data_IF_777414472293
#
_entry.id   IF_777414472293
#
_cell.length_a   1.000
_cell.length_b   1.000
_cell.length_c   1.000
_cell.angle_alpha   90.00
_cell.angle_beta   90.00
_cell.angle_gamma   90.00
#
_symmetry.space_group_name_H-M   'P 1'
#
loop_
_entity.id
_entity.type
_entity.pdbx_description
1 polymer ?
#
# COMPACT_ATOMS: atom_id res chain seq x y z
N UNK A 1 -1.96 10.80 -19.49
CA UNK A 1 -2.59 10.04 -18.93
C UNK A 1 -2.39 8.41 -18.10
N UNK A 2 -3.41 8.71 -17.14
CA UNK A 2 -3.34 7.83 -16.05
C UNK A 2 -3.94 6.09 -16.13
N UNK A 3 -3.25 5.09 -15.88
CA UNK A 3 -3.56 3.93 -15.97
C UNK A 3 -4.71 3.22 -15.24
N UNK A 4 -5.75 3.33 -15.23
CA UNK A 4 -6.83 2.52 -14.50
C UNK A 4 -6.98 1.10 -14.97
N UNK A 5 -7.78 0.70 -13.96
CA UNK A 5 -8.51 -0.66 -14.47
C UNK A 5 -9.49 -1.02 -15.49
N UNK A 6 -9.73 0.41 -15.64
CA UNK A 6 -11.11 0.45 -16.71
C UNK A 6 -10.56 1.11 -18.09
N UNK A 7 -9.17 0.83 -18.16
CA UNK A 7 -8.29 1.91 -19.19
C UNK A 7 -7.52 3.26 -19.09
N UNK A 8 -6.89 3.74 -19.55
CA UNK A 8 -6.25 5.25 -19.57
C UNK A 8 -7.59 6.23 -19.42
N UNK A 9 -6.71 7.04 -18.36
CA UNK A 9 -7.92 7.98 -18.32
C UNK A 9 -7.05 9.28 -18.46
N UNK A 10 -7.53 10.50 -18.97
CA UNK A 10 -6.64 12.18 -18.91
C UNK A 10 -6.63 12.27 -17.77
N UNK A 11 -5.44 12.68 -17.36
CA UNK A 11 -4.90 13.30 -15.98
C UNK A 11 -5.26 14.71 -15.48
N UNK A 12 -5.57 15.59 -16.67
CA UNK A 12 -6.52 16.63 -16.15
C UNK A 12 -8.22 16.42 -15.82
N UNK A 13 -8.47 15.30 -15.84
CA UNK A 13 -9.86 14.54 -15.52
C UNK A 13 -9.92 14.46 -14.10
N UNK A 14 -8.59 13.77 -13.64
CA UNK A 14 -8.43 13.25 -11.76
C UNK A 14 -8.23 15.08 -11.17
N UNK A 15 -8.65 14.71 -10.09
CA UNK A 15 -9.05 15.42 -8.85
C UNK A 15 -8.56 15.01 -7.66
N UNK A 16 -8.68 14.87 -6.79
CA UNK A 16 -8.48 14.48 -5.41
C UNK A 16 -8.02 12.71 -5.68
N UNK A 17 -7.06 12.71 -5.08
CA UNK A 17 -6.62 10.75 -5.01
C UNK A 17 -6.20 10.67 -3.47
N UNK A 18 -6.51 9.32 -3.62
CA UNK A 18 -6.50 8.63 -2.83
C UNK A 18 -5.34 7.61 -3.06
N UNK A 19 -3.53 7.93 -2.74
CA UNK A 19 -2.67 6.96 -3.20
C UNK A 19 -2.28 5.22 -2.37
N UNK A 20 -2.69 5.14 -1.58
CA UNK A 20 -2.96 3.64 -0.88
C UNK A 20 -4.58 3.80 -0.52
N UNK A 21 -5.00 2.15 -1.00
CA UNK A 21 -5.97 1.73 0.16
C UNK A 21 -6.18 0.25 -0.68
N UNK A 22 -6.80 -0.33 0.50
CA UNK A 22 -6.90 -2.11 -0.45
C UNK A 22 -8.44 -2.11 -0.55
N UNK A 23 -9.03 -2.69 -1.61
CA UNK A 23 -10.43 -2.73 -1.78
C UNK A 23 -10.62 -4.51 -1.11
N UNK A 24 -9.91 -5.48 -1.98
CA UNK A 24 -9.86 -6.48 -1.54
C UNK A 24 -8.60 -7.19 -1.35
N UNK A 25 -8.37 -8.16 -0.41
CA UNK A 25 -7.25 -8.24 0.65
C UNK A 25 -7.50 -9.70 1.57
N UNK A 26 -6.63 -10.45 1.12
CA UNK A 26 -6.14 -11.93 2.38
C UNK A 26 -4.53 -11.52 3.15
N UNK A 27 -4.94 -11.05 4.35
CA UNK A 27 -3.94 -10.60 5.08
C UNK A 27 -4.02 -11.51 6.00
N UNK A 28 -4.49 -12.98 6.01
CA UNK A 28 -4.86 -14.12 6.91
C UNK A 28 -3.43 -14.11 7.64
N UNK A 29 -2.28 -14.37 6.56
CA UNK A 29 -0.86 -14.32 6.78
C UNK A 29 -0.05 -13.75 7.84
N UNK A 30 -0.82 -12.72 8.03
CA UNK A 30 -0.20 -11.64 9.02
C UNK A 30 -0.78 -11.62 10.63
N UNK A 31 -2.03 -12.95 10.61
CA UNK A 31 -2.44 -13.05 11.79
C UNK A 31 -1.56 -12.95 13.21
N UNK A 32 -1.77 -12.19 14.17
CA UNK A 32 -0.71 -12.51 15.47
C UNK A 32 -2.13 -12.40 16.38
N UNK A 33 -2.29 -13.64 17.60
CA UNK A 33 -2.84 -13.52 18.89
C UNK A 33 -2.31 -12.21 19.57
N UNK A 34 -3.45 -11.65 20.04
CA UNK A 34 -3.58 -10.32 20.84
C UNK A 34 -2.93 -11.01 22.27
N UNK A 35 -2.47 -9.56 23.66
CA UNK A 35 -2.92 -10.21 24.20
C UNK A 35 -3.73 -10.53 25.07
N UNK A 36 -4.85 -10.19 25.45
CA UNK A 36 -6.18 -10.65 25.74
C UNK A 36 -6.92 -11.89 25.00
N UNK A 37 -7.44 -12.73 25.47
CA UNK A 37 -8.39 -13.37 25.15
C UNK A 37 -9.26 -13.50 23.67
N UNK A 38 -8.43 -14.26 22.73
CA UNK A 38 -9.37 -14.45 21.70
C UNK A 38 -10.98 -14.12 21.86
N UNK A 39 -11.55 -13.56 21.35
CA UNK A 39 -13.35 -13.38 21.10
C UNK A 39 -13.73 -14.99 20.66
N UNK A 40 -14.88 -15.31 21.70
CA UNK A 40 -15.62 -16.16 20.95
C UNK A 40 -15.72 -16.53 19.67
N UNK A 41 -16.58 -15.26 19.01
CA UNK A 41 -17.20 -15.14 17.80
C UNK A 41 -15.73 -14.55 16.98
N UNK A 42 -15.58 -15.21 15.91
CA UNK A 42 -14.77 -14.85 15.14
C UNK A 42 -14.51 -13.96 13.94
N UNK A 43 -15.85 -13.53 13.63
CA UNK A 43 -16.45 -12.32 13.10
C UNK A 43 -15.74 -11.13 14.04
N UNK A 44 -15.85 -10.37 12.71
CA UNK A 44 -15.96 -8.76 13.52
C UNK A 44 -17.11 -8.40 13.53
N UNK A 45 -17.55 -8.11 14.78
CA UNK A 45 -18.94 -7.68 14.98
C UNK A 45 -18.74 -6.40 16.26
N UNK A 46 -19.82 -5.59 15.98
CA UNK A 46 -20.03 -4.34 17.21
C UNK A 46 -19.37 -4.53 19.12
N UNK A 47 -19.54 -6.42 19.06
CA UNK A 47 -19.15 -6.95 20.88
C UNK A 47 -17.60 -6.87 20.94
N UNK A 48 -16.97 -7.03 19.77
CA UNK A 48 -15.39 -7.17 19.57
C UNK A 48 -14.63 -6.05 19.17
N UNK A 49 -15.29 -4.99 18.57
CA UNK A 49 -14.52 -3.97 18.27
C UNK A 49 -13.50 -3.31 19.49
N UNK A 50 -13.92 -3.17 20.95
CA UNK A 50 -13.17 -3.19 21.59
C UNK A 50 -11.67 -4.07 21.95
N UNK A 51 -11.71 -5.37 21.18
CA UNK A 51 -10.66 -6.16 21.59
C UNK A 51 -9.74 -5.64 20.38
N UNK A 52 -10.69 -5.44 18.88
CA UNK A 52 -9.73 -5.23 17.76
C UNK A 52 -8.86 -3.97 17.81
N UNK A 53 -10.05 -3.17 18.20
CA UNK A 53 -9.01 -1.80 18.71
C UNK A 53 -7.42 -1.95 19.37
N UNK A 54 -7.12 -2.65 20.30
CA UNK A 54 -6.06 -2.99 20.70
C UNK A 54 -5.06 -4.60 20.21
N UNK A 55 -5.70 -5.35 19.55
CA UNK A 55 -5.44 -6.34 18.73
C UNK A 55 -5.59 -6.48 17.79
N UNK A 56 -5.44 -5.28 16.67
CA UNK A 56 -6.35 -5.33 14.88
C UNK A 56 -5.67 -6.94 14.47
N UNK A 57 -4.69 -7.51 14.86
CA UNK A 57 -4.59 -8.69 14.14
C UNK A 57 -5.02 -9.86 14.66
N UNK A 58 -5.61 -9.79 15.45
CA UNK A 58 -5.77 -10.81 16.66
C UNK A 58 -7.26 -11.51 15.91
N UNK A 59 -7.94 -11.27 15.24
CA UNK A 59 -9.13 -11.47 14.37
C UNK A 59 -8.61 -11.85 12.65
N UNK A 60 -8.67 -13.23 12.23
CA UNK A 60 -8.47 -13.35 10.81
C UNK A 60 -9.65 -12.71 9.99
N UNK A 61 -10.57 -12.53 10.66
CA UNK A 61 -11.53 -12.09 9.58
C UNK A 61 -11.78 -10.40 9.15
N UNK A 62 -10.86 -10.29 10.86
CA UNK A 62 -10.72 -8.59 10.36
C UNK A 62 -9.55 -7.93 9.15
N UNK A 63 -8.93 -9.11 9.10
CA UNK A 63 -7.61 -9.19 8.06
C UNK A 63 -7.90 -9.38 6.42
N UNK A 64 -9.34 -9.76 6.35
CA UNK A 64 -10.20 -10.49 5.34
C UNK A 64 -10.72 -9.59 4.38
N UNK A 65 -10.70 -8.47 3.57
CA UNK A 65 -11.56 -7.91 3.28
C UNK A 65 -12.03 -8.74 1.37
N UNK A 66 -13.55 -9.52 1.51
CA UNK A 66 -13.48 -10.48 0.51
C UNK A 66 -15.08 -9.86 -0.11
N UNK A 67 -15.18 -8.55 0.15
CA UNK A 67 -16.67 -8.49 -0.49
C UNK A 67 -16.92 -7.45 -1.22
N UNK A 68 -17.14 -7.54 -2.93
CA UNK A 68 -17.72 -6.58 -3.74
C UNK A 68 -18.23 -5.45 -3.24
N UNK A 69 -19.42 -5.60 -2.61
CA UNK A 69 -20.65 -4.82 -2.30
C UNK A 69 -20.16 -3.72 -0.98
N UNK A 70 -19.57 -4.19 -0.25
CA UNK A 70 -19.10 -3.38 0.51
C UNK A 70 -17.44 -2.60 0.28
N UNK A 71 -17.34 -3.30 -1.24
CA UNK A 71 -15.95 -2.20 -1.48
C UNK A 71 -16.56 -1.47 -2.23
N UNK A 72 -17.74 -1.53 -2.73
CA UNK A 72 -18.06 -0.80 -3.70
C UNK A 72 -19.18 0.58 -2.80
N UNK A 73 -19.34 0.18 -2.19
CA UNK A 73 -20.09 1.31 -0.57
C UNK A 73 -19.38 2.14 -0.22
N UNK A 74 -17.67 1.34 0.24
CA UNK A 74 -16.50 2.27 0.33
C UNK A 74 -16.61 3.49 -0.36
N UNK A 75 -16.36 3.06 -1.67
CA UNK A 75 -15.64 3.32 -2.87
C UNK A 75 -16.89 4.91 -2.74
N UNK A 76 -18.12 4.31 -3.26
CA UNK A 76 -19.09 5.41 -3.61
C UNK A 76 -19.13 6.75 -2.11
N UNK A 77 -18.80 6.03 -0.85
CA UNK A 77 -18.81 7.03 0.23
C UNK A 77 -17.37 7.76 -0.28
N UNK A 78 -16.40 7.76 -0.79
CA UNK A 78 -15.16 8.29 -1.49
C UNK A 78 -15.37 9.12 -1.97
N UNK A 79 -16.10 8.72 -3.45
CA UNK A 79 -16.46 9.32 -4.36
C UNK A 79 -17.37 10.71 -3.76
N UNK A 80 -18.56 10.55 -2.72
CA UNK A 80 -19.45 11.39 -2.51
C UNK A 80 -18.22 12.60 -1.52
N UNK A 81 -17.83 12.12 -1.39
CA UNK A 81 -16.14 13.20 -0.40
C UNK A 81 -15.49 13.59 -1.47
N UNK A 82 -15.55 13.92 -2.69
CA UNK A 82 -14.65 14.24 -3.51
C UNK A 82 -13.39 13.59 -4.46
N UNK A 83 -13.46 12.44 -3.99
CA UNK A 83 -12.29 11.85 -4.58
C UNK A 83 -12.52 11.32 -5.82
N UNK A 84 -11.70 11.24 -6.45
CA UNK A 84 -12.00 10.62 -7.91
C UNK A 84 -10.80 9.68 -8.43
N UNK A 85 -10.04 9.43 -7.79
CA UNK A 85 -9.33 7.86 -7.91
C UNK A 85 -8.83 7.62 -7.00
N UNK A 86 -8.29 6.15 -7.04
CA UNK A 86 -7.94 5.38 -6.07
C UNK A 86 -6.74 4.43 -6.31
N UNK A 87 -6.27 4.46 -5.60
CA UNK A 87 -4.62 3.67 -6.06
C UNK A 87 -5.17 2.21 -5.24
N UNK A 88 -5.14 1.09 -5.47
CA UNK A 88 -5.84 -0.28 -4.99
C UNK A 88 -4.13 -0.93 -5.06
N UNK A 89 -3.45 -0.99 -3.86
CA UNK A 89 -2.16 -1.62 -3.92
C UNK A 89 -1.99 -2.84 -3.35
N UNK A 90 -2.39 -3.74 -3.24
CA UNK A 90 -2.83 -5.33 -2.54
C UNK A 90 -1.66 -5.87 -3.24
N UNK A 91 -0.83 -6.20 -2.71
CA UNK A 91 0.24 -6.51 -3.18
C UNK A 91 0.05 -8.50 -3.94
N UNK A 92 1.17 -8.79 -4.30
CA UNK A 92 1.47 -10.22 -4.17
C UNK A 92 1.60 -10.92 -2.98
N UNK A 93 1.59 -11.78 -2.24
CA UNK A 93 1.21 -12.20 -1.06
C UNK A 93 0.02 -11.46 0.02
N UNK A 94 -0.62 -10.71 -0.38
CA UNK A 94 -1.73 -10.37 -0.13
C UNK A 94 -2.92 -11.10 -0.69
N UNK A 95 -2.74 -11.73 -1.67
CA UNK A 95 -4.14 -12.57 -2.31
C UNK A 95 -5.14 -11.36 -3.57
N UNK A 96 -4.01 -10.32 -3.95
CA UNK A 96 -4.52 -8.90 -4.89
C UNK A 96 -5.83 -9.49 -5.55
N UNK A 97 -7.04 -9.35 -5.90
CA UNK A 97 -7.96 -10.04 -6.87
C UNK A 97 -8.58 -9.19 -7.87
N UNK A 98 -7.23 -8.87 -8.95
CA UNK A 98 -7.22 -8.05 -9.72
C UNK A 98 -7.97 -8.20 -11.05
N UNK A 99 -8.61 -8.99 -11.04
CA UNK A 99 -9.99 -9.49 -11.78
C UNK A 99 -10.93 -9.42 -11.59
N UNK A 100 -11.28 -8.77 -10.58
CA UNK A 100 -12.38 -8.38 -9.73
C UNK A 100 -12.80 -6.81 -9.83
N UNK A 101 -11.74 -6.12 -10.22
CA UNK A 101 -11.40 -4.71 -9.72
C UNK A 101 -12.50 -3.68 -11.07
N UNK A 102 -12.26 -4.02 -12.36
CA UNK A 102 -13.22 -3.68 -12.95
C UNK A 102 -14.55 -3.32 -12.93
N UNK A 103 -15.11 -4.74 -12.25
CA UNK A 103 -16.35 -4.91 -11.83
C UNK A 103 -17.21 -3.79 -10.37
N UNK A 104 -15.96 -3.88 -9.87
CA UNK A 104 -15.77 -2.53 -8.47
C UNK A 104 -15.96 -1.00 -9.09
N UNK A 105 -14.76 -0.79 -10.13
CA UNK A 105 -14.89 0.16 -10.65
C UNK A 105 -15.87 1.15 -11.41
N UNK A 106 -16.76 0.38 -11.99
CA UNK A 106 -17.82 0.39 -12.65
C UNK A 106 -19.02 0.53 -11.95
N UNK A 107 -19.04 -0.02 -11.28
CA UNK A 107 -20.24 0.03 -9.67
C UNK A 107 -20.34 1.35 -8.93
N UNK A 108 -19.33 1.62 -8.48
CA UNK A 108 -18.80 2.81 -7.70
C UNK A 108 -18.44 3.70 -8.39
N UNK A 109 -18.53 4.05 -10.02
CA UNK A 109 -17.53 5.02 -10.56
C UNK A 109 -16.52 5.99 -9.84
N UNK A 110 -16.05 5.10 -9.23
CA UNK A 110 -14.51 6.12 -8.71
C UNK A 110 -13.46 4.86 -9.97
N UNK A 111 -12.66 5.74 -10.54
CA UNK A 111 -11.65 5.51 -11.03
C UNK A 111 -10.56 4.89 -10.52
N UNK A 112 -10.15 3.54 -10.45
CA UNK A 112 -9.33 2.34 -10.06
C UNK A 112 -7.73 2.37 -10.53
N UNK A 113 -6.88 3.22 -10.14
CA UNK A 113 -5.38 2.23 -10.15
C UNK A 113 -5.08 1.39 -9.91
N UNK A 114 -4.17 0.24 -10.49
CA UNK A 114 -3.79 -0.57 -9.71
C UNK A 114 -2.50 -0.77 -9.60
N UNK A 115 -2.02 -1.42 -8.79
CA UNK A 115 -0.51 -1.54 -8.25
C UNK A 115 -0.15 -2.98 -8.50
N UNK A 116 1.05 -3.26 -8.54
CA UNK A 116 1.51 -4.54 -8.84
C UNK A 116 2.70 -4.80 -8.39
N UNK A 117 2.81 -6.10 -7.18
CA UNK A 117 4.37 -6.25 -6.86
C UNK A 117 4.28 -7.18 -5.43
N UNK A 118 5.43 -7.53 -5.65
CA UNK A 118 6.04 -8.41 -4.26
C UNK A 118 5.87 -7.87 -3.22
N UNK A 119 4.96 -8.31 -2.11
CA UNK A 119 5.13 -7.84 -0.43
C UNK A 119 5.95 -8.40 0.39
N UNK A 120 6.21 -8.98 1.15
CA UNK A 120 7.27 -9.35 2.41
C UNK A 120 7.20 -11.02 2.10
N UNK A 121 8.63 -11.14 2.32
CA UNK A 121 9.12 -12.62 2.25
C UNK A 121 8.15 -13.94 2.37
N UNK A 122 7.56 -13.66 4.09
CA UNK A 122 7.00 -14.54 4.65
C UNK A 122 5.62 -14.78 4.01
N UNK A 123 5.01 -13.85 3.44
CA UNK A 123 3.61 -14.43 2.97
C UNK A 123 3.31 -14.37 1.33
N UNK A 124 4.85 -14.34 0.81
CA UNK A 124 4.71 -14.72 -0.94
C UNK A 124 4.15 -15.82 -1.31
N UNK A 125 3.87 -16.26 -2.18
CA UNK A 125 3.20 -17.51 -2.71
C UNK A 125 4.38 -18.27 -3.02
N UNK A 126 4.12 -19.98 -3.55
CA UNK A 126 5.60 -21.29 -3.59
C UNK A 126 6.25 -20.22 -5.06
N UNK A 127 5.17 -19.87 -5.98
CA UNK A 127 6.01 -19.93 -7.67
C UNK A 127 6.84 -18.44 -7.80
N UNK A 128 6.96 -17.44 -6.75
CA UNK A 128 7.72 -16.39 -6.58
C UNK A 128 8.93 -16.74 -6.50
N UNK A 129 9.41 -18.10 -5.60
CA UNK A 129 10.26 -18.54 -5.17
C UNK A 129 11.23 -19.26 -6.17
N UNK A 130 10.44 -19.56 -7.55
CA UNK A 130 10.99 -20.30 -8.64
C UNK A 130 11.44 -19.38 -9.74
N UNK A 131 11.32 -17.91 -9.56
CA UNK A 131 11.82 -16.62 -10.68
C UNK A 131 12.88 -16.62 -9.75
N UNK A 132 14.02 -16.38 -10.76
CA UNK A 132 15.37 -15.71 -10.84
C UNK A 132 14.95 -14.05 -10.79
N UNK A 133 16.17 -13.29 -10.61
CA UNK A 133 15.99 -12.01 -10.67
C UNK A 133 15.37 -11.40 -12.28
N UNK A 134 16.03 -12.10 -12.93
CA UNK A 134 16.02 -11.51 -14.74
C UNK A 134 14.02 -11.85 -14.76
N UNK A 135 13.90 -13.15 -13.91
CA UNK A 135 12.47 -13.61 -14.47
C UNK A 135 11.50 -12.95 -13.56
N UNK A 136 11.63 -12.16 -12.63
CA UNK A 136 10.89 -11.32 -12.06
C UNK A 136 10.83 -9.85 -12.69
N UNK A 137 12.08 -9.43 -13.37
CA UNK A 137 12.21 -8.30 -14.08
C UNK A 137 11.27 -8.44 -14.81
N UNK A 138 11.27 -9.70 -15.72
CA UNK A 138 10.22 -9.41 -16.84
C UNK A 138 8.80 -9.77 -16.75
N UNK A 139 8.17 -10.60 -15.49
CA UNK A 139 7.23 -10.58 -15.08
C UNK A 139 6.65 -9.46 -14.69
N UNK A 140 7.64 -8.20 -13.88
CA UNK A 140 6.83 -7.17 -13.29
C UNK A 140 6.82 -6.32 -14.87
N UNK A 141 7.83 -6.06 -15.43
CA UNK A 141 8.15 -5.49 -16.71
C UNK A 141 6.44 -5.43 -17.54
N UNK A 142 6.02 -7.13 -17.98
CA UNK A 142 5.20 -7.19 -18.62
C UNK A 142 3.45 -6.90 -18.33
N UNK A 143 3.63 -6.81 -16.54
CA UNK A 143 2.42 -6.29 -16.02
C UNK A 143 2.47 -4.46 -16.12
N UNK A 144 3.44 -3.71 -16.47
CA UNK A 144 3.80 -2.23 -17.06
C UNK A 144 3.22 -1.79 -18.17
N UNK A 145 3.80 -3.10 -19.05
CA UNK A 145 3.41 -2.55 -20.39
C UNK A 145 2.48 -3.55 -21.24
N UNK A 146 2.30 -4.80 -20.85
CA UNK A 146 1.07 -5.19 -21.47
C UNK A 146 0.12 -5.75 -20.76
N UNK A 147 0.28 -6.07 -19.19
CA UNK A 147 -1.12 -6.61 -18.55
C UNK A 147 -0.82 -7.47 -17.45
N UNK A 148 -1.26 -6.76 -16.11
CA UNK A 148 -1.37 -7.64 -14.94
C UNK A 148 -2.18 -8.96 -15.44
N UNK A 149 -1.35 -10.26 -14.85
CA UNK A 149 -1.83 -11.42 -15.15
C UNK A 149 -2.89 -11.68 -14.83
N UNK A 150 -3.99 -12.50 -15.43
CA UNK A 150 -5.04 -12.65 -15.42
C UNK A 150 -6.36 -11.31 -16.09
N UNK A 151 -5.58 -10.26 -16.07
CA UNK A 151 -6.68 -9.02 -16.70
C UNK A 151 -6.20 -8.70 -17.83
N UNK A 152 -6.88 -7.79 -18.41
CA UNK A 152 -6.88 -6.99 -19.92
C UNK A 152 -6.74 -5.17 -19.81
N UNK A 153 -6.12 -5.28 -18.61
CA UNK A 153 -5.08 -3.90 -17.86
C UNK A 153 -4.02 -4.04 -17.74
N UNK A 154 -3.25 -2.82 -17.79
CA UNK A 154 -1.67 -2.27 -16.97
C UNK A 154 -1.41 -2.09 -15.53
N UNK A 155 -0.33 -2.20 -14.65
CA UNK A 155 -0.54 -1.96 -13.27
C UNK A 155 -0.25 -0.33 -13.67
N UNK A 156 -0.53 0.40 -12.74
CA UNK A 156 -0.16 2.03 -12.82
C UNK A 156 1.29 2.50 -11.92
N UNK A 157 1.89 1.12 -11.31
CA UNK A 157 2.88 1.25 -10.91
C UNK A 157 3.52 -0.16 -10.30
N UNK A 158 4.57 -0.48 -9.95
CA UNK A 158 5.12 -1.46 -9.07
C UNK A 158 5.07 -1.15 -7.48
N UNK A 159 4.23 -1.95 -7.02
CA UNK A 159 4.32 -1.88 -5.37
C UNK A 159 2.58 -2.92 -4.82
N UNK A 160 2.80 -2.94 -3.16
CA UNK A 160 3.72 -2.18 -2.69
C UNK A 160 4.80 -3.43 -2.40
N UNK A 161 6.42 -2.85 -2.48
CA UNK A 161 6.99 -3.79 -2.32
C UNK A 161 7.23 -3.87 -0.86
N UNK A 162 7.42 -4.48 0.04
CA UNK A 162 7.69 -4.71 1.32
C UNK A 162 8.71 -4.91 1.90
N UNK A 163 9.73 -4.11 2.30
CA UNK A 163 10.88 -5.15 3.28
C UNK A 163 10.47 -5.57 4.68
N UNK A 164 11.61 -6.21 4.91
CA UNK A 164 11.58 -6.80 6.70
C UNK A 164 13.00 -6.38 7.29
N UNK A 165 12.71 -5.80 8.13
CA UNK A 165 14.01 -5.53 9.05
C UNK A 165 15.36 -4.16 8.38
N UNK A 166 16.24 -5.30 8.39
CA UNK A 166 17.38 -4.17 7.52
C UNK A 166 17.28 -4.66 6.22
N UNK A 167 16.24 -4.95 5.69
CA UNK A 167 15.79 -5.76 4.16
C UNK A 167 16.72 -6.85 3.69
N UNK A 168 15.87 -8.00 3.32
CA UNK A 168 16.60 -9.33 3.19
C UNK A 168 17.17 -9.16 1.90
N UNK A 169 18.16 -10.19 1.88
CA UNK A 169 18.91 -10.71 0.41
C UNK A 169 17.88 -10.64 -0.54
N UNK A 170 16.73 -11.54 -0.42
CA UNK A 170 15.51 -12.11 -1.40
C UNK A 170 15.14 -10.49 -1.52
N UNK A 171 14.50 -9.97 -0.51
CA UNK A 171 13.83 -8.31 -0.56
C UNK A 171 14.55 -7.47 -1.61
N UNK A 172 16.11 -7.60 -1.22
CA UNK A 172 17.26 -6.53 -2.71
C UNK A 172 17.21 -6.72 -3.54
N UNK A 173 17.01 -8.09 -4.18
CA UNK A 173 16.78 -8.74 -5.39
C UNK A 173 15.65 -8.33 -6.10
N UNK A 174 14.76 -8.54 -5.03
CA UNK A 174 12.47 -8.03 -5.82
C UNK A 174 12.68 -6.60 -6.08
N UNK A 175 13.63 -5.70 -5.01
CA UNK A 175 13.77 -4.08 -5.33
C UNK A 175 14.41 -3.94 -6.59
N UNK A 176 15.69 -4.29 -6.50
CA UNK A 176 16.38 -4.66 -8.49
C UNK A 176 15.68 -4.73 -9.25
N UNK A 177 14.92 -6.15 -9.64
CA UNK A 177 14.22 -6.39 -10.46
C UNK A 177 13.08 -5.30 -10.80
N UNK A 178 12.34 -4.99 -9.55
CA UNK A 178 11.12 -3.82 -10.02
C UNK A 178 11.71 -2.60 -10.11
N UNK A 179 12.70 -2.20 -9.91
CA UNK A 179 13.76 -0.43 -10.13
C UNK A 179 14.22 -0.85 -11.73
N UNK A 180 14.50 -1.83 -12.64
CA UNK A 180 14.68 -2.20 -13.93
C UNK A 180 13.24 -2.30 -14.75
N UNK A 181 12.54 -3.06 -14.08
CA UNK A 181 11.22 -2.94 -14.75
C UNK A 181 10.43 -1.32 -14.95
N UNK A 182 10.66 -0.68 -13.79
CA UNK A 182 10.07 0.62 -13.72
C UNK A 182 10.70 1.43 -14.60
N UNK A 183 12.02 1.48 -14.16
CA UNK A 183 13.04 2.30 -15.10
C UNK A 183 12.70 2.32 -16.60
N UNK A 184 12.42 1.02 -17.34
CA UNK A 184 12.33 0.65 -18.40
C UNK A 184 10.61 1.80 -19.15
N UNK A 185 9.34 1.72 -17.93
CA UNK A 185 8.34 1.80 -18.32
C UNK A 185 8.66 3.25 -18.00
N UNK A 186 9.44 4.06 -17.16
CA UNK A 186 8.96 5.37 -16.54
C UNK A 186 8.16 5.57 -15.33
N UNK A 187 7.43 4.12 -14.83
CA UNK A 187 6.23 3.90 -13.52
C UNK A 187 7.28 4.45 -12.58
N UNK A 188 6.70 4.26 -11.41
CA UNK A 188 6.75 4.53 -9.86
C UNK A 188 7.36 3.34 -9.26
N UNK A 189 8.01 3.10 -8.43
CA UNK A 189 8.16 2.39 -7.31
C UNK A 189 7.99 2.34 -5.70
N UNK A 190 6.54 1.70 -5.30
CA UNK A 190 5.95 2.00 -4.52
C UNK A 190 6.75 0.89 -3.38
N UNK A 191 7.28 1.43 -2.23
CA UNK A 191 8.05 0.85 -1.24
C UNK A 191 7.65 1.11 0.29
N UNK A 192 7.15 -0.36 1.12
CA UNK A 192 7.17 0.10 2.03
C UNK A 192 8.21 -0.49 3.20
N UNK A 193 8.80 0.41 4.13
CA UNK A 193 9.91 0.12 4.50
C UNK A 193 9.10 -0.48 6.13
N UNK A 194 10.00 -1.26 6.75
CA UNK A 194 9.55 -1.71 8.15
C UNK A 194 9.82 -0.47 9.14
N UNK A 195 9.05 -0.48 9.70
CA UNK A 195 8.52 1.19 10.58
C UNK A 195 10.33 0.98 11.67
N UNK A 196 10.23 -0.28 12.40
CA UNK A 196 11.93 -0.44 13.17
C UNK A 196 13.02 -0.37 12.90
N UNK A 197 12.76 0.26 11.47
CA UNK A 197 14.43 -0.22 10.92
C UNK A 197 14.72 1.84 9.84
N UNK A 198 15.82 1.86 9.75
CA UNK A 198 16.00 2.86 9.11
C UNK A 198 16.79 2.43 7.52
N UNK A 199 16.19 1.68 6.95
CA UNK A 199 16.73 1.46 5.47
C UNK A 199 16.40 2.01 4.12
N UNK A 200 15.51 3.65 4.53
CA UNK A 200 15.17 3.78 3.50
C UNK A 200 16.36 4.87 2.14
N UNK A 201 17.19 5.41 3.21
CA UNK A 201 18.15 5.63 2.36
C UNK A 201 19.02 5.13 1.54
N UNK A 202 19.24 3.62 1.81
CA UNK A 202 20.26 2.97 1.18
C UNK A 202 19.09 2.14 0.16
N UNK A 203 17.70 2.08 0.33
CA UNK A 203 17.21 1.83 -0.56
C UNK A 203 17.25 2.73 -2.09
N UNK A 204 16.93 3.77 -1.53
CA UNK A 204 16.98 4.74 -2.24
C UNK A 204 18.01 4.96 -3.35
N UNK A 205 19.53 4.39 -2.47
CA UNK A 205 21.24 4.71 -3.04
C UNK A 205 20.70 3.41 -3.75
N UNK A 206 20.11 1.97 -3.17
CA UNK A 206 20.18 1.17 -4.03
C UNK A 206 19.20 0.95 -5.53
N UNK A 207 18.35 1.89 -5.52
CA UNK A 207 17.55 2.04 -7.03
C UNK A 207 17.74 2.71 -7.57
N UNK A 208 18.55 3.79 -6.96
CA UNK A 208 19.37 4.44 -8.20
C UNK A 208 20.51 4.10 -9.03
N UNK A 209 21.18 3.58 -7.99
CA UNK A 209 22.44 2.60 -8.88
C UNK A 209 22.06 1.64 -9.74
N UNK A 210 20.63 1.51 -9.68
CA UNK A 210 19.68 -0.47 -10.40
C UNK A 210 19.16 0.88 -11.62
N UNK A 211 19.46 2.25 -11.82
CA UNK A 211 18.92 2.84 -12.94
C UNK A 211 17.60 3.35 -12.44
N UNK A 212 17.01 3.26 -11.84
CA UNK A 212 15.65 4.33 -11.27
C UNK A 212 15.78 5.52 -10.83
N UNK A 213 14.97 6.59 -11.02
CA UNK A 213 15.14 8.13 -11.01
C UNK A 213 14.61 8.57 -9.41
N UNK A 214 15.64 8.92 -8.74
CA UNK A 214 14.88 9.19 -7.50
C UNK A 214 13.32 9.53 -6.72
N UNK A 215 13.07 10.45 -7.95
CA UNK A 215 11.51 11.06 -8.30
C UNK A 215 10.66 10.29 -8.35
N UNK A 216 11.13 8.47 -8.56
CA UNK A 216 10.17 7.76 -9.39
C UNK A 216 9.74 6.67 -8.07
N UNK A 217 10.85 7.08 -7.01
CA UNK A 217 10.70 6.33 -5.67
C UNK A 217 9.61 6.51 -4.38
N UNK A 218 8.54 6.14 -4.15
CA UNK A 218 7.51 6.42 -3.46
C UNK A 218 7.59 5.32 -2.13
N UNK A 219 8.06 5.79 -0.70
CA UNK A 219 7.81 5.28 0.51
C UNK A 219 6.49 5.54 0.76
N UNK A 220 5.96 4.73 1.11
CA UNK A 220 4.22 4.50 1.77
C UNK A 220 4.23 4.59 3.55
N UNK A 221 3.20 5.12 3.70
CA UNK A 221 3.10 4.68 5.35
C UNK A 221 4.09 5.54 5.84
N UNK A 222 4.90 6.40 5.81
CA UNK A 222 5.71 7.51 6.15
C UNK A 222 5.31 7.79 7.75
N UNK A 223 4.26 8.03 7.68
CA UNK A 223 3.41 8.09 9.31
C UNK A 223 3.73 7.34 9.99
N UNK A 224 4.45 5.99 9.73
CA UNK A 224 4.61 4.65 11.08
C UNK A 224 5.93 5.33 11.28
N UNK A 225 6.58 6.16 10.68
CA UNK A 225 7.71 6.41 11.18
C UNK A 225 7.79 7.86 11.40
N UNK A 226 7.31 8.51 12.35
CA UNK A 226 7.21 10.02 12.26
C UNK A 226 8.43 10.56 12.66
N UNK A 227 9.12 11.19 12.09
CA UNK A 227 10.94 11.34 12.15
C UNK A 227 11.33 12.20 11.66
N UNK A 228 11.23 14.03 11.94
CA UNK A 228 11.72 15.20 10.89
C UNK A 228 12.63 15.10 10.23
N UNK A 229 13.87 14.54 11.18
CA UNK A 229 15.23 14.22 10.45
C UNK A 229 15.59 13.05 8.88
N UNK A 230 14.63 12.52 9.55
CA UNK A 230 14.35 10.97 8.44
C UNK A 230 13.91 11.25 7.92
N UNK A 231 12.63 11.87 7.69
CA UNK A 231 11.93 12.53 6.49
C UNK A 231 12.40 13.39 5.81
N UNK A 232 13.63 14.36 6.10
CA UNK A 232 14.41 15.57 5.53
C UNK A 232 15.20 14.92 4.41
N UNK A 233 15.70 13.50 5.18
CA UNK A 233 16.77 13.07 5.20
C UNK A 233 16.33 12.12 3.26
N UNK A 234 15.32 11.83 3.16
CA UNK A 234 14.50 10.84 2.16
C UNK A 234 13.70 12.02 1.32
N UNK A 235 13.36 12.81 1.79
CA UNK A 235 13.33 13.95 0.71
C UNK A 235 14.67 14.85 0.06
N UNK A 236 15.78 14.65 0.69
CA UNK A 236 16.81 15.43 0.34
C UNK A 236 17.32 14.46 -0.79
N UNK A 237 17.29 13.19 -0.82
CA UNK A 237 17.59 11.86 -1.68
C UNK A 237 16.79 12.01 -3.03
N UNK A 238 15.48 12.81 -3.04
CA UNK A 238 14.62 12.86 -4.11
C UNK A 238 13.34 12.02 -3.91
N UNK A 239 13.54 10.96 -2.91
CA UNK A 239 12.04 10.38 -2.73
C UNK A 239 10.94 11.04 -2.60
N UNK A 240 9.61 10.36 -2.83
CA UNK A 240 7.97 11.09 -3.03
C UNK A 240 8.24 10.38 -1.36
N UNK A 241 7.30 10.93 -0.50
CA UNK A 241 6.92 10.43 0.75
C UNK A 241 5.16 10.12 0.62
N UNK A 242 4.78 9.05 1.58
CA UNK A 242 3.35 8.72 1.59
C UNK A 242 3.26 9.17 3.21
N UNK A 243 1.71 9.85 3.68
CA UNK A 243 1.09 10.02 4.61
C UNK A 243 0.19 9.58 4.81
N UNK A 244 -0.24 8.43 5.44
CA UNK A 244 -2.14 7.48 5.36
C UNK A 244 -2.90 8.41 6.39
N UNK A 245 -3.78 8.63 6.45
CA UNK A 245 -4.92 8.84 7.61
C UNK A 245 -6.13 7.82 7.81
N UNK A 246 -6.87 7.44 8.66
CA UNK A 246 -7.72 6.51 8.85
C UNK A 246 -7.04 5.49 9.43
N UNK A 247 -5.92 5.21 9.34
CA UNK A 247 -5.14 3.94 9.67
C UNK A 247 -4.64 3.72 11.05
N UNK A 248 -5.53 4.24 12.12
CA UNK A 248 -5.11 4.04 13.62
C UNK A 248 -5.41 3.06 14.07
N UNK A 249 -4.46 1.95 13.64
CA UNK A 249 -4.31 0.51 14.18
C UNK A 249 -3.03 0.17 15.59
N UNK A 250 -3.72 -0.31 16.10
CA UNK A 250 -2.92 -1.02 17.26
C UNK A 250 -2.80 -2.33 17.38
N UNK A 251 -1.73 -3.11 17.82
CA UNK A 251 -1.05 -4.40 17.84
C UNK A 251 -0.49 -4.38 19.50
N UNK A 252 -1.11 -4.70 20.37
CA UNK A 252 0.18 -4.78 21.73
C UNK A 252 1.46 -5.24 21.40
N UNK A 253 2.65 -4.86 21.56
CA UNK A 253 4.17 -5.41 21.71
C UNK A 253 4.34 -5.41 19.54
N UNK A 254 3.50 -5.13 18.61
CA UNK A 254 3.62 -4.98 17.03
C UNK A 254 3.19 -3.96 16.60
N UNK A 255 2.24 -3.26 16.62
CA UNK A 255 1.96 -1.93 15.72
C UNK A 255 1.69 -0.62 17.14
N UNK A 256 1.70 0.16 16.73
CA UNK A 256 1.52 1.31 17.42
C UNK A 256 1.67 2.37 16.72
N UNK A 257 0.49 2.34 15.55
CA UNK A 257 0.26 4.01 14.59
C UNK A 257 -0.25 4.88 15.29
N UNK A 258 0.21 6.16 14.97
CA UNK A 258 -0.18 7.34 15.99
C UNK A 258 -1.66 7.49 15.10
N UNK A 259 -2.36 8.67 15.86
CA UNK A 259 -3.45 8.66 16.02
C UNK A 259 -3.78 10.14 14.84
N UNK A 260 -5.05 10.33 14.06
CA UNK A 260 -4.69 10.89 12.86
C UNK A 260 -4.42 12.80 13.56
N UNK A 261 -4.68 12.79 14.31
CA UNK A 261 -4.59 14.47 15.12
C UNK A 261 -2.69 14.47 15.23
N UNK A 262 -2.57 13.44 15.52
CA UNK A 262 -1.21 13.57 15.93
C UNK A 262 -0.18 13.25 14.72
N UNK A 263 -0.76 12.86 13.52
CA UNK A 263 -0.60 12.55 12.11
C UNK A 263 -0.18 13.96 11.89
N UNK A 264 -1.90 14.66 11.61
CA UNK A 264 -1.73 16.44 11.55
C UNK A 264 -0.94 17.78 11.75
N UNK A 265 -0.96 17.09 13.50
CA UNK A 265 0.10 17.80 14.20
C UNK A 265 1.50 18.02 13.37
N UNK A 266 1.86 16.83 13.54
CA UNK A 266 3.65 16.70 13.16
C UNK A 266 3.61 16.75 11.40
N UNK A 267 2.63 16.50 10.99
CA UNK A 267 2.32 16.69 9.53
C UNK A 267 2.81 18.23 8.91
N UNK A 268 1.71 18.93 9.62
CA UNK A 268 1.35 20.58 9.58
C UNK A 268 2.96 21.05 9.83
N UNK A 269 3.69 20.48 10.86
CA UNK A 269 5.22 21.27 11.31
C UNK A 269 6.05 20.94 10.42
N UNK A 270 6.02 19.73 9.63
CA UNK A 270 7.52 19.67 8.98
C UNK A 270 7.18 20.43 7.64
N UNK A 271 5.62 20.58 7.17
CA UNK A 271 5.60 21.12 6.12
C UNK A 271 6.11 22.38 6.21
N UNK A 272 5.97 23.19 7.33
CA UNK A 272 6.31 24.84 7.49
C UNK A 272 7.44 24.10 6.97
N UNK A 273 8.51 23.40 7.68
CA UNK A 273 9.86 23.49 7.78
C UNK A 273 10.49 23.08 6.61
N UNK A 274 9.80 22.09 5.63
CA UNK A 274 9.86 21.26 4.45
C UNK A 274 9.19 21.34 3.38
N UNK A 275 8.96 22.89 2.72
CA UNK A 275 7.91 23.10 1.62
C UNK A 275 7.91 22.79 0.11
N UNK A 276 9.35 21.84 -0.39
CA UNK A 276 9.99 21.59 -1.18
C UNK A 276 9.78 19.77 -1.34
N UNK A 277 9.12 19.35 -0.08
CA UNK A 277 8.96 18.14 -0.28
C UNK A 277 8.16 17.61 -0.78
N UNK A 278 8.30 16.50 -2.08
CA UNK A 278 6.99 16.07 -2.61
C UNK A 278 6.29 14.76 -1.37
N UNK A 279 4.89 15.17 -0.90
CA UNK A 279 3.96 14.09 -0.45
C UNK A 279 2.69 13.94 -1.36
N UNK A 280 2.09 12.51 -0.91
CA UNK A 280 1.18 12.03 -1.55
C UNK A 280 0.30 11.43 -0.09
N UNK A 281 -1.07 11.33 -0.65
CA UNK A 281 -2.22 10.95 0.17
C UNK A 281 -2.73 9.52 0.10
N UNK A 282 -2.88 8.72 1.14
CA UNK A 282 -3.49 8.00 1.16
C UNK A 282 -4.40 7.37 2.41
N UNK A 283 -5.31 6.25 2.66
CA UNK A 283 -5.67 5.72 3.40
C UNK A 283 -5.05 4.30 4.19
N UNK A 284 -4.36 3.71 3.58
CA UNK A 284 -4.11 2.40 4.09
C UNK A 284 -5.46 2.03 4.87
N UNK A 285 -6.47 1.56 3.84
CA UNK A 285 -7.00 0.82 4.65
C UNK A 285 -7.19 -0.75 4.41
N UNK A 286 -7.01 -1.41 5.59
CA UNK A 286 -6.65 -2.82 4.65
C UNK A 286 -7.28 -4.23 5.44
N UNK A 287 -8.31 -3.35 7.00
CA UNK A 287 -9.05 -4.10 7.58
C UNK A 287 -10.40 -3.73 7.72
N UNK A 288 -11.30 -4.72 8.53
CA UNK A 288 -12.78 -4.85 7.97
C UNK A 288 -13.19 -3.69 9.56
N UNK A 289 -12.59 -3.46 9.98
CA UNK A 289 -12.48 -2.70 11.31
C UNK A 289 -12.80 -1.37 10.75
N UNK A 290 -11.49 -0.51 9.56
CA UNK A 290 -11.82 0.10 9.31
C UNK A 290 -12.67 0.56 8.33
N UNK A 291 -13.04 0.18 8.07
CA UNK A 291 -14.42 0.52 7.02
C UNK A 291 -15.96 0.84 7.57
N UNK A 292 -16.29 2.09 7.18
CA UNK A 292 -17.44 2.35 7.73
C UNK A 292 -18.81 1.22 7.99
N UNK A 293 -18.99 0.69 7.29
CA UNK A 293 -19.88 -0.60 7.85
C UNK A 293 -19.79 -1.70 8.82
N UNK A 294 -18.42 -1.29 9.19
CA UNK A 294 -17.82 -2.11 10.59
C UNK A 294 -17.53 -0.85 11.77
N UNK A 295 -17.59 0.23 12.01
CA UNK A 295 -17.74 1.05 13.02
C UNK A 295 -16.18 1.83 12.55
N UNK A 296 -15.84 1.96 11.29
CA UNK A 296 -15.01 2.45 11.10
C UNK A 296 -14.98 4.19 10.47
#
# INVERSE_FOLDING_TARGET
>A
MIQTVLGPVDASTIGRVSMHDHLLIDGAGLHREGVEPTPADSRVTMENLGYLRWNCLGLVDNLVLDDDDVAVEELRRAVAGGITLLVEDTAIGLNPQHTRLPGIARRSGMAVAAAYGPYVSRVLPPWMAELDEQGLEDHLHAALADRIPGTDYRAALLGILGTSGDVLPDEWMRLRAAARAAARTGATVSVRLDPDFRAGIAVVEHLVATGLPADRILFTNADEYMDTAYWAELSAAGATLEMCFGSEMQHVGRIRNPTDLERIDFFAAFLADHPATTWVLGGSLWTKVQLSRFGG
#
